data_IF_006740578108
#
_entry.id   IF_006740578108
#
_cell.length_a   1.000
_cell.length_b   1.000
_cell.length_c   1.000
_cell.angle_alpha   90.00
_cell.angle_beta   90.00
_cell.angle_gamma   90.00
#
_symmetry.space_group_name_H-M   'P 1'
#
loop_
_entity.id
_entity.type
_entity.pdbx_description
1 polymer ?
#
# COMPACT_ATOMS: atom_id res chain seq x y z
N UNK A 1 -74.39 1.04 -20.36
CA UNK A 1 -75.41 1.59 -19.02
C UNK A 1 -75.27 0.82 -18.27
N UNK A 2 -74.45 0.80 -17.05
CA UNK A 2 -75.20 0.43 -15.66
C UNK A 2 -76.28 -0.72 -15.61
N UNK A 3 -77.21 -1.30 -14.48
CA UNK A 3 -76.77 -1.64 -12.97
C UNK A 3 -77.61 -2.55 -12.74
N UNK A 4 -77.47 -3.00 -11.45
CA UNK A 4 -76.09 -3.60 -10.22
C UNK A 4 -76.97 -4.22 -9.57
N UNK A 5 -76.24 -4.87 -8.29
CA UNK A 5 -75.92 -5.30 -7.57
C UNK A 5 -76.80 -6.63 -6.71
N UNK A 6 -76.20 -7.34 -5.69
CA UNK A 6 -77.18 -7.95 -5.02
C UNK A 6 -76.00 -9.17 -4.18
N UNK A 7 -75.99 -8.83 -3.07
CA UNK A 7 -74.96 -9.50 -1.70
C UNK A 7 -75.54 -10.34 -0.86
N UNK A 8 -75.21 -11.07 -0.01
CA UNK A 8 -75.64 -11.80 1.61
C UNK A 8 -74.02 -12.26 1.76
N UNK A 9 -74.15 -12.54 3.44
CA UNK A 9 -72.78 -13.01 4.10
C UNK A 9 -72.71 -13.94 4.86
N UNK A 10 -71.58 -14.42 5.51
CA UNK A 10 -71.24 -15.70 5.80
C UNK A 10 -71.52 -16.09 6.77
N UNK A 11 -70.99 -17.52 7.70
CA UNK A 11 -70.02 -17.05 9.16
C UNK A 11 -69.00 -17.83 8.71
N UNK A 12 -68.25 -17.69 10.06
CA UNK A 12 -66.75 -17.95 10.43
C UNK A 12 -66.00 -19.61 10.68
N UNK A 13 -65.28 -20.17 10.62
CA UNK A 13 -63.86 -20.58 11.33
C UNK A 13 -63.80 -21.97 11.13
N UNK A 14 -62.13 -22.25 10.58
CA UNK A 14 -61.30 -23.26 11.52
C UNK A 14 -60.31 -23.48 10.42
N UNK A 15 -59.02 -23.52 11.01
CA UNK A 15 -58.09 -24.42 10.60
C UNK A 15 -56.54 -23.76 10.38
N UNK A 16 -55.88 -22.78 11.10
CA UNK A 16 -54.42 -22.49 10.57
C UNK A 16 -53.62 -23.57 11.45
N UNK A 17 -52.94 -24.32 10.69
CA UNK A 17 -51.76 -24.85 11.29
C UNK A 17 -51.32 -25.80 10.14
N UNK A 18 -49.62 -25.67 9.65
CA UNK A 18 -48.79 -25.35 10.12
C UNK A 18 -48.04 -25.21 8.95
N UNK A 19 -46.82 -24.63 9.13
CA UNK A 19 -45.57 -24.19 8.26
C UNK A 19 -45.05 -25.47 7.35
N UNK A 20 -44.84 -25.96 6.42
CA UNK A 20 -43.92 -27.23 5.77
C UNK A 20 -42.09 -26.05 6.05
N UNK A 21 -41.40 -27.64 6.34
CA UNK A 21 -40.26 -27.32 6.92
C UNK A 21 -39.20 -26.67 5.69
N UNK A 22 -38.73 -25.68 5.71
CA UNK A 22 -37.70 -25.40 4.61
C UNK A 22 -36.65 -25.44 5.30
N UNK A 23 -36.15 -26.63 4.39
CA UNK A 23 -34.20 -26.99 4.76
C UNK A 23 -33.70 -25.93 4.54
N UNK A 24 -33.17 -25.06 5.28
CA UNK A 24 -32.14 -23.98 5.53
C UNK A 24 -30.98 -24.41 5.72
N UNK A 25 -30.17 -24.66 4.43
CA UNK A 25 -28.58 -24.94 4.63
C UNK A 25 -28.05 -23.53 5.55
N UNK A 26 -27.57 -24.16 6.78
CA UNK A 26 -26.95 -23.28 7.29
C UNK A 26 -25.50 -23.00 6.80
N UNK A 27 -25.65 -22.26 6.15
CA UNK A 27 -24.23 -21.54 5.38
C UNK A 27 -23.27 -21.11 6.42
N UNK A 28 -22.62 -21.63 7.41
CA UNK A 28 -21.83 -21.46 8.52
C UNK A 28 -20.63 -20.00 8.18
N UNK A 29 -21.03 -19.21 8.87
CA UNK A 29 -19.93 -18.14 8.23
C UNK A 29 -18.59 -18.43 8.37
N UNK A 30 -18.15 -18.82 7.15
CA UNK A 30 -16.58 -19.14 7.12
C UNK A 30 -15.89 -17.99 7.88
N UNK A 31 -15.23 -18.15 9.17
CA UNK A 31 -14.19 -17.68 9.38
C UNK A 31 -13.55 -16.87 8.74
N UNK A 32 -13.98 -15.72 8.08
CA UNK A 32 -12.56 -14.91 7.61
C UNK A 32 -11.53 -15.06 8.44
N UNK A 33 -10.05 -15.62 8.07
CA UNK A 33 -9.06 -16.01 8.99
C UNK A 33 -8.64 -14.78 8.48
N UNK A 34 -8.86 -13.81 9.41
CA UNK A 34 -8.25 -12.28 9.38
C UNK A 34 -6.87 -12.44 8.80
N UNK A 35 -6.30 -12.53 8.06
CA UNK A 35 -4.50 -12.56 7.35
C UNK A 35 -3.86 -11.20 8.62
N UNK A 36 -3.95 -10.97 9.55
CA UNK A 36 -3.48 -10.33 9.63
C UNK A 36 -1.68 -9.78 9.77
N UNK A 37 -1.01 -9.18 8.93
CA UNK A 37 -0.14 -9.16 8.49
C UNK A 37 0.74 -9.42 10.65
N UNK A 38 1.90 -9.21 10.56
CA UNK A 38 3.00 -9.65 11.48
C UNK A 38 2.75 -8.08 11.82
N UNK A 39 3.14 -7.04 10.82
CA UNK A 39 3.65 -6.02 11.20
C UNK A 39 2.47 -4.67 10.91
N UNK A 40 2.45 -4.02 12.35
CA UNK A 40 1.61 -2.51 12.48
C UNK A 40 1.32 -1.56 11.53
N UNK A 41 1.45 -1.64 10.26
CA UNK A 41 1.68 -1.35 9.45
C UNK A 41 -0.23 -0.45 8.49
N UNK A 42 0.02 0.19 9.12
CA UNK A 42 -1.50 1.34 8.52
C UNK A 42 -1.45 1.11 7.27
N UNK A 43 -2.37 0.93 6.61
CA UNK A 43 -2.84 0.65 5.17
C UNK A 43 -3.89 1.97 4.90
N UNK A 44 -3.76 2.71 3.89
CA UNK A 44 -4.50 4.09 3.55
C UNK A 44 -5.03 3.82 1.57
N UNK A 45 -5.84 3.78 1.16
CA UNK A 45 -6.54 3.73 -0.02
C UNK A 45 -6.52 5.27 -0.71
N UNK A 46 -5.72 5.76 -1.03
CA UNK A 46 -5.65 7.51 -1.50
C UNK A 46 -6.89 7.83 -2.33
N UNK A 47 -6.80 7.05 -3.36
CA UNK A 47 -7.74 7.05 -4.87
C UNK A 47 -8.19 5.82 -5.27
N UNK A 48 -8.83 5.81 -6.20
CA UNK A 48 -9.53 4.61 -7.17
C UNK A 48 -9.91 5.39 -8.35
N UNK A 49 -9.01 4.87 -9.57
CA UNK A 49 -9.37 5.99 -10.45
C UNK A 49 -9.75 5.14 -11.77
N UNK A 50 -10.98 5.16 -12.40
CA UNK A 50 -11.44 4.09 -13.63
C UNK A 50 -9.89 4.69 -14.62
N UNK A 51 -9.21 3.72 -15.59
CA UNK A 51 -8.85 4.10 -16.73
C UNK A 51 -9.73 3.17 -17.38
N UNK A 52 -9.60 3.98 -18.89
CA UNK A 52 -10.27 3.01 -20.42
C UNK A 52 -9.44 3.27 -21.31
N UNK A 53 -9.72 2.14 -21.52
CA UNK A 53 -8.66 1.73 -23.50
C UNK A 53 -10.27 1.53 -24.50
N UNK A 54 -10.24 2.53 -25.40
CA UNK A 54 -11.18 2.00 -26.58
C UNK A 54 -10.74 0.41 -27.12
N UNK A 55 -11.62 -0.29 -27.57
CA UNK A 55 -11.37 -1.49 -28.22
C UNK A 55 -12.28 -1.25 -28.97
N UNK A 56 -12.23 -2.08 -30.18
CA UNK A 56 -13.13 -2.42 -31.25
C UNK A 56 -14.86 -2.62 -30.94
N UNK A 57 -14.92 -3.23 -30.01
CA UNK A 57 -16.32 -3.58 -28.89
C UNK A 57 -16.43 -2.64 -28.02
N UNK A 58 -15.95 -1.51 -28.24
CA UNK A 58 -16.41 -0.78 -27.56
C UNK A 58 -15.22 -0.34 -26.05
N UNK A 59 -15.76 0.70 -24.88
CA UNK A 59 -14.44 0.61 -24.35
C UNK A 59 -14.39 -0.52 -22.64
N UNK A 60 -12.92 -0.79 -22.91
CA UNK A 60 -12.66 -1.52 -21.96
C UNK A 60 -11.70 -0.99 -20.92
N UNK A 61 -13.01 -1.08 -19.36
CA UNK A 61 -12.62 -0.42 -18.08
C UNK A 61 -11.49 -0.92 -17.32
N UNK A 62 -10.76 -0.56 -16.41
CA UNK A 62 -10.11 -1.33 -15.48
C UNK A 62 -9.69 -0.01 -14.25
N UNK A 63 -9.16 -0.42 -13.22
CA UNK A 63 -9.71 0.45 -12.09
C UNK A 63 -8.23 0.49 -11.99
N UNK A 64 -7.03 1.80 -11.01
CA UNK A 64 -5.93 1.88 -10.67
C UNK A 64 -6.23 2.32 -9.29
N UNK A 65 -5.61 1.79 -8.52
CA UNK A 65 -5.51 2.09 -7.20
C UNK A 65 -4.12 2.62 -6.56
N UNK A 66 -4.19 3.57 -5.73
CA UNK A 66 -3.40 4.29 -5.27
C UNK A 66 -3.40 4.10 -3.60
N UNK A 67 -2.49 3.18 -3.00
CA UNK A 67 -2.43 2.83 -1.68
C UNK A 67 -0.92 3.35 -1.11
N UNK A 68 -1.27 3.95 0.05
CA UNK A 68 -0.17 4.04 1.12
C UNK A 68 -0.04 3.51 1.89
N UNK A 69 1.10 3.24 2.43
CA UNK A 69 1.72 2.23 3.65
C UNK A 69 2.46 3.17 4.75
N UNK A 70 2.35 2.99 5.85
CA UNK A 70 2.99 3.35 6.91
C UNK A 70 2.91 2.93 8.11
N UNK A 71 3.75 3.18 9.13
CA UNK A 71 3.76 2.60 10.83
C UNK A 71 4.13 3.41 11.58
N UNK A 72 3.89 4.82 10.83
CA UNK A 72 3.95 6.53 12.09
C UNK A 72 5.18 6.63 13.07
N UNK A 73 6.52 5.96 12.14
CA UNK A 73 7.09 5.92 13.22
C UNK A 73 8.79 5.91 12.03
N UNK A 74 9.09 6.19 10.87
CA UNK A 74 9.47 6.51 10.01
C UNK A 74 10.40 5.39 8.99
N UNK A 75 8.89 5.16 8.34
CA UNK A 75 8.97 3.95 7.47
C UNK A 75 7.79 4.46 6.46
N UNK A 76 7.55 4.48 5.44
CA UNK A 76 6.49 4.59 4.65
C UNK A 76 6.58 3.84 2.97
N UNK A 77 5.65 3.71 2.65
CA UNK A 77 5.57 2.85 1.14
C UNK A 77 4.35 3.35 0.57
N UNK A 78 4.50 3.54 -1.02
CA UNK A 78 3.41 4.00 -2.12
C UNK A 78 3.57 2.91 -3.29
N UNK A 79 1.97 2.35 -2.95
CA UNK A 79 1.91 0.96 -3.88
C UNK A 79 0.80 1.79 -5.51
N UNK A 80 0.91 1.83 -6.48
CA UNK A 80 -0.03 1.69 -7.65
C UNK A 80 0.09 0.45 -8.68
N UNK A 81 -1.23 0.10 -8.39
CA UNK A 81 -1.45 -1.00 -9.04
C UNK A 81 -2.87 -0.90 -10.15
N UNK A 82 -2.76 -1.48 -11.16
CA UNK A 82 -4.11 -1.68 -12.01
C UNK A 82 -4.63 -2.59 -12.43
N UNK A 83 -5.67 -2.87 -12.18
CA UNK A 83 -6.54 -4.12 -12.53
C UNK A 83 -7.90 -4.31 -12.98
N UNK A 84 -8.51 -5.48 -13.73
CA UNK A 84 -9.91 -5.49 -13.86
C UNK A 84 -10.81 -4.84 -12.82
N UNK A 85 -10.53 -5.23 -11.54
CA UNK A 85 -11.55 -5.67 -10.43
C UNK A 85 -10.79 -4.22 -9.61
N UNK A 86 -11.74 -3.86 -8.64
CA UNK A 86 -10.89 -2.57 -7.69
C UNK A 86 -10.45 -3.68 -6.79
N UNK A 87 -11.10 -5.07 -6.15
CA UNK A 87 -10.52 -5.20 -4.85
C UNK A 87 -8.92 -5.97 -4.80
N UNK A 88 -8.93 -6.89 -6.47
CA UNK A 88 -7.61 -7.35 -7.03
C UNK A 88 -6.41 -6.46 -7.03
N UNK A 89 -6.42 -4.78 -7.49
CA UNK A 89 -6.16 -4.02 -7.92
C UNK A 89 -5.50 -3.07 -6.19
N UNK A 90 -6.79 -3.30 -5.71
CA UNK A 90 -5.91 -2.86 -3.68
C UNK A 90 -5.05 -3.45 -3.47
N UNK A 91 -5.60 -4.90 -3.65
CA UNK A 91 -4.86 -5.82 -2.74
C UNK A 91 -3.23 -6.00 -3.18
N UNK A 92 -3.56 -6.42 -4.93
CA UNK A 92 -1.89 -5.88 -5.81
C UNK A 92 -1.44 -4.85 -5.33
N UNK A 93 -1.65 -3.38 -5.11
CA UNK A 93 -1.29 -2.35 -4.62
C UNK A 93 -0.99 -2.31 -3.17
N UNK A 94 -1.11 -3.03 -1.88
CA UNK A 94 -0.99 -3.45 -1.16
C UNK A 94 0.42 -3.82 -0.99
N UNK A 95 0.51 -4.84 -2.02
CA UNK A 95 1.72 -5.70 -1.68
C UNK A 95 2.88 -5.05 -2.75
N UNK A 96 2.43 -4.02 -3.00
CA UNK A 96 3.66 -3.51 -4.38
C UNK A 96 4.04 -2.15 -3.20
N UNK A 97 3.20 -1.99 -2.22
CA UNK A 97 3.20 -0.76 -1.06
C UNK A 97 4.34 -1.11 -0.16
N UNK A 98 4.29 -2.22 0.14
CA UNK A 98 4.86 -3.22 1.17
C UNK A 98 6.27 -3.09 0.85
N UNK A 99 6.44 -3.80 -0.80
CA UNK A 99 8.08 -3.88 -1.22
C UNK A 99 8.47 -2.52 -1.53
N UNK A 100 7.68 -1.36 -1.68
CA UNK A 100 8.17 -0.26 -1.80
C UNK A 100 8.56 0.91 -0.26
N UNK A 101 8.58 -0.12 0.43
CA UNK A 101 8.80 0.73 1.82
C UNK A 101 9.99 1.61 2.25
N UNK A 102 10.05 2.06 1.68
CA UNK A 102 11.86 3.25 2.76
C UNK A 102 11.78 4.33 3.89
N UNK A 103 12.61 3.86 4.24
CA UNK A 103 12.94 4.59 5.45
C UNK A 103 12.82 6.33 5.20
N UNK A 104 12.39 6.59 6.38
CA UNK A 104 12.35 8.32 6.08
C UNK A 104 12.98 8.95 7.12
N UNK A 105 13.77 10.07 6.92
CA UNK A 105 15.11 10.65 7.70
C UNK A 105 14.08 11.52 8.67
N UNK A 106 14.26 11.80 10.15
CA UNK A 106 14.02 12.82 11.17
C UNK A 106 14.59 13.74 11.44
N UNK A 107 14.39 15.21 11.48
CA UNK A 107 15.07 15.84 12.62
C UNK A 107 14.47 16.67 12.90
N UNK A 108 15.52 17.94 13.72
CA UNK A 108 14.58 18.61 14.71
C UNK A 108 14.54 20.46 14.10
N UNK A 109 13.90 20.69 14.02
CA UNK A 109 13.75 22.84 13.96
C UNK A 109 14.78 23.64 15.16
N UNK A 110 15.63 23.96 14.58
CA UNK A 110 16.18 24.64 15.78
C UNK A 110 17.70 24.37 16.91
N UNK A 111 16.62 23.74 17.68
CA UNK A 111 17.09 23.14 18.61
C UNK A 111 16.85 21.33 19.12
N UNK A 112 17.25 20.63 19.52
CA UNK A 112 17.82 19.19 19.27
C UNK A 112 17.08 19.00 20.51
N UNK A 113 15.68 19.08 20.89
CA UNK A 113 15.22 18.81 22.23
C UNK A 113 14.07 17.72 21.81
N UNK A 114 14.10 16.96 22.56
CA UNK A 114 12.88 15.35 22.70
C UNK A 114 12.88 14.31 21.56
N UNK A 115 12.56 14.27 20.59
CA UNK A 115 12.51 13.08 19.41
C UNK A 115 12.37 13.87 18.04
N UNK A 116 12.97 13.10 17.52
CA UNK A 116 13.26 14.03 16.09
C UNK A 116 11.62 14.37 15.13
N UNK A 117 11.17 15.43 15.12
CA UNK A 117 9.44 15.74 14.43
C UNK A 117 9.06 16.28 13.44
N UNK A 118 10.65 17.01 12.36
CA UNK A 118 10.50 17.47 11.91
C UNK A 118 11.38 16.67 10.53
N UNK A 119 11.68 16.87 9.33
CA UNK A 119 12.78 16.90 8.45
C UNK A 119 13.88 17.57 8.34
N UNK A 120 15.20 16.62 8.05
CA UNK A 120 16.14 17.53 8.68
C UNK A 120 16.70 18.36 7.72
N UNK A 121 16.16 18.35 6.41
CA UNK A 121 16.37 19.72 5.20
C UNK A 121 15.51 20.02 4.35
N UNK A 122 15.40 20.96 3.82
CA UNK A 122 14.66 21.16 2.88
C UNK A 122 14.67 20.30 1.48
N UNK A 123 14.24 19.48 1.21
CA UNK A 123 14.36 18.12 0.09
C UNK A 123 12.86 18.66 -0.79
N UNK A 124 13.54 18.52 -2.35
CA UNK A 124 12.51 18.66 -2.93
C UNK A 124 12.24 17.33 -3.60
N UNK A 125 10.73 16.98 -3.81
CA UNK A 125 10.12 15.95 -4.91
C UNK A 125 10.56 16.63 -6.21
N UNK A 126 9.99 15.65 -7.19
CA UNK A 126 10.06 15.88 -8.55
C UNK A 126 9.36 14.53 -9.39
N UNK A 127 8.60 15.14 -9.99
CA UNK A 127 7.71 14.03 -10.47
C UNK A 127 6.68 14.93 -11.75
N UNK A 128 6.77 14.69 -13.23
CA UNK A 128 6.36 15.32 -14.18
C UNK A 128 6.33 16.86 -14.12
N UNK A 129 5.54 17.47 -14.33
CA UNK A 129 4.97 18.99 -14.08
C UNK A 129 5.35 19.49 -12.30
N UNK A 130 5.18 18.38 -11.46
CA UNK A 130 4.84 18.99 -10.15
C UNK A 130 5.62 18.83 -9.25
N UNK A 131 6.20 19.51 -8.67
CA UNK A 131 7.54 19.78 -7.61
C UNK A 131 7.10 19.91 -6.06
N UNK A 132 7.32 19.54 -5.21
CA UNK A 132 7.05 19.72 -3.94
C UNK A 132 7.94 20.15 -2.58
N UNK A 133 8.20 20.92 -2.34
CA UNK A 133 8.79 20.89 -1.11
C UNK A 133 8.25 20.50 0.00
N UNK A 134 8.87 20.73 1.10
CA UNK A 134 8.44 19.53 2.54
C UNK A 134 7.81 20.37 3.63
N UNK A 135 6.22 19.63 3.25
CA UNK A 135 5.23 20.28 4.38
C UNK A 135 3.89 19.28 4.94
N UNK A 136 3.75 19.72 5.91
CA UNK A 136 2.50 19.06 6.86
C UNK A 136 1.24 19.64 6.81
N UNK A 137 1.64 21.34 6.39
CA UNK A 137 0.68 22.59 6.47
C UNK A 137 0.12 22.33 4.91
N UNK A 138 -0.61 21.26 4.52
CA UNK A 138 -0.53 20.40 3.06
C UNK A 138 -1.92 20.23 2.76
N UNK A 139 -2.18 19.87 1.39
CA UNK A 139 -3.43 19.37 0.91
C UNK A 139 -3.52 18.14 1.35
N UNK A 140 -5.13 17.42 1.64
CA UNK A 140 -5.03 16.17 2.01
C UNK A 140 -4.57 14.82 1.54
N UNK A 141 -3.24 15.22 0.51
CA UNK A 141 -2.88 13.64 -0.07
C UNK A 141 -1.25 13.74 0.48
N UNK A 142 -0.14 14.78 0.57
CA UNK A 142 0.79 14.70 1.04
C UNK A 142 0.25 14.97 3.03
N UNK A 143 -0.53 15.56 3.30
CA UNK A 143 -1.08 15.24 4.84
C UNK A 143 -0.81 13.73 5.10
N UNK A 144 -1.75 12.79 4.55
CA UNK A 144 -1.66 11.46 4.70
C UNK A 144 -0.52 11.13 4.72
N UNK A 145 0.18 11.07 3.70
CA UNK A 145 1.82 10.10 3.54
C UNK A 145 2.86 10.91 4.47
N UNK A 146 2.68 12.15 4.91
CA UNK A 146 4.12 12.79 6.22
C UNK A 146 3.35 12.06 7.52
N UNK A 147 1.91 12.01 7.67
CA UNK A 147 1.46 11.54 9.01
C UNK A 147 2.13 9.71 8.95
N UNK A 148 1.39 9.22 7.76
CA UNK A 148 2.06 7.67 7.33
C UNK A 148 3.27 7.40 8.02
N UNK A 149 4.37 8.35 7.61
CA UNK A 149 5.91 8.60 7.81
C UNK A 149 6.12 9.06 9.24
N UNK A 150 5.38 9.02 10.00
CA UNK A 150 5.98 9.83 11.40
C UNK A 150 6.63 11.18 11.34
N UNK A 151 5.97 11.62 11.06
CA UNK A 151 6.74 13.44 10.87
C UNK A 151 5.56 14.39 11.27
N UNK A 152 5.71 14.85 12.14
CA UNK A 152 4.34 15.85 13.26
C UNK A 152 4.34 17.23 12.51
N UNK A 153 5.67 18.30 12.52
CA UNK A 153 5.52 19.10 12.22
C UNK A 153 6.43 19.76 11.15
N UNK A 154 6.17 20.08 9.07
CA UNK A 154 7.03 20.84 8.39
C UNK A 154 6.33 21.59 7.43
N UNK A 155 6.50 22.52 6.61
CA UNK A 155 5.92 23.79 5.70
C UNK A 155 6.03 23.31 4.15
N UNK A 156 4.78 23.05 3.91
CA UNK A 156 4.75 22.39 2.35
C UNK A 156 4.73 23.61 1.20
N UNK A 157 5.55 23.45 0.29
CA UNK A 157 5.19 24.15 -1.33
C UNK A 157 5.29 23.11 -2.12
N UNK A 158 4.03 23.69 -2.98
CA UNK A 158 3.64 22.84 -4.39
C UNK A 158 3.72 23.47 -5.69
N UNK A 159 4.40 23.53 -6.60
CA UNK A 159 4.49 23.76 -8.20
C UNK A 159 4.04 23.11 -8.89
N UNK A 160 2.86 23.16 -9.99
CA UNK A 160 2.75 22.36 -11.19
C UNK A 160 1.38 22.05 -11.11
N UNK A 161 0.73 21.21 -11.39
CA UNK A 161 -0.48 20.76 -11.62
C UNK A 161 -0.87 19.16 -10.58
N UNK A 162 -0.80 20.06 -9.49
CA UNK A 162 -1.31 19.42 -8.19
C UNK A 162 -2.37 18.91 -8.47
N UNK A 163 -3.36 18.61 -9.00
CA UNK A 163 -5.17 18.18 -9.55
C UNK A 163 -4.18 16.55 -10.21
N UNK A 164 -3.38 16.57 -10.66
CA UNK A 164 -2.97 14.84 -10.67
C UNK A 164 -2.60 14.00 -9.59
N UNK A 165 -3.36 13.65 -8.77
CA UNK A 165 -3.04 12.80 -7.37
C UNK A 165 -2.09 11.91 -7.60
N UNK A 166 -1.91 11.11 -8.86
CA UNK A 166 -1.01 10.36 -8.79
C UNK A 166 0.51 10.71 -9.18
N UNK A 167 -0.07 12.19 -9.90
CA UNK A 167 1.96 12.50 -9.37
C UNK A 167 1.94 13.10 -8.30
N UNK A 168 1.42 13.73 -7.96
CA UNK A 168 1.37 14.58 -6.84
C UNK A 168 1.45 13.71 -5.73
N UNK A 169 1.22 12.86 -5.27
CA UNK A 169 1.69 11.09 -4.38
C UNK A 169 2.71 11.12 -4.65
N UNK A 170 3.37 10.53 -5.37
CA UNK A 170 4.78 10.22 -6.23
C UNK A 170 5.52 11.42 -6.06
N UNK A 171 5.31 12.35 -6.09
CA UNK A 171 6.29 13.65 -5.82
C UNK A 171 7.18 13.88 -4.43
N UNK A 172 5.04 13.76 -3.38
CA UNK A 172 5.58 13.49 -1.92
C UNK A 172 6.33 12.02 -1.45
N UNK A 173 6.15 11.19 -2.49
CA UNK A 173 7.07 9.89 -1.41
C UNK A 173 8.50 10.01 -2.34
N UNK A 174 8.70 10.83 -3.30
CA UNK A 174 10.23 10.96 -3.91
C UNK A 174 11.10 11.70 -2.90
N UNK A 175 10.31 13.29 -2.66
CA UNK A 175 10.71 14.00 -1.40
C UNK A 175 10.87 13.15 -0.39
N UNK A 176 9.87 12.68 0.14
CA UNK A 176 10.46 11.18 1.63
C UNK A 176 11.69 10.77 1.14
N UNK A 177 12.18 9.69 0.27
CA UNK A 177 13.20 8.87 0.18
C UNK A 177 14.23 10.01 -0.11
N UNK A 178 14.37 10.83 -0.81
CA UNK A 178 15.64 11.68 -0.32
C UNK A 178 15.80 12.05 0.55
N UNK A 179 15.11 12.40 1.66
CA UNK A 179 15.54 12.40 3.35
C UNK A 179 16.67 12.03 3.62
N UNK A 180 17.01 10.75 3.20
CA UNK A 180 18.41 10.03 3.58
C UNK A 180 19.72 9.83 2.84
N UNK A 181 18.95 10.62 1.13
CA UNK A 181 19.83 10.86 0.30
C UNK A 181 20.68 11.62 0.07
N UNK A 182 20.01 12.60 1.26
CA UNK A 182 20.79 13.89 1.78
C UNK A 182 22.35 13.58 2.45
N UNK A 183 23.40 14.44 2.30
CA UNK A 183 24.06 14.50 3.24
C UNK A 183 24.72 15.81 3.56
N UNK A 184 24.76 15.34 4.98
CA UNK A 184 24.44 16.62 6.34
C UNK A 184 25.78 16.57 6.99
N UNK A 185 26.36 17.06 8.06
CA UNK A 185 27.22 16.83 8.41
C UNK A 185 27.15 15.71 9.61
N UNK A 186 26.60 15.24 10.01
CA UNK A 186 26.10 14.33 11.36
C UNK A 186 26.64 12.85 10.93
N UNK A 187 26.58 12.40 9.08
CA UNK A 187 27.07 12.17 8.29
C UNK A 187 28.23 12.38 7.31
N UNK A 188 29.21 12.84 7.76
CA UNK A 188 30.37 13.49 7.23
C UNK A 188 31.30 12.02 7.73
N UNK A 189 31.41 11.26 9.02
CA UNK A 189 32.30 10.17 9.60
C UNK A 189 32.65 9.11 8.73
N UNK A 190 33.58 8.60 8.46
CA UNK A 190 33.85 7.86 7.89
C UNK A 190 33.66 6.64 7.81
N UNK A 191 32.73 5.90 7.04
CA UNK A 191 32.16 4.54 6.80
C UNK A 191 32.71 3.36 7.28
N UNK A 192 32.47 2.83 8.46
CA UNK A 192 33.28 1.45 8.70
C UNK A 192 32.09 0.57 8.13
N UNK A 193 33.00 -0.20 7.02
CA UNK A 193 32.24 -1.24 6.24
C UNK A 193 32.30 -2.59 6.92
N UNK A 194 31.19 -2.54 7.62
CA UNK A 194 30.53 -3.97 8.37
C UNK A 194 30.42 -5.48 6.97
N UNK A 195 30.64 -6.33 7.33
CA UNK A 195 30.66 -7.77 6.03
C UNK A 195 29.04 -7.50 5.81
N UNK A 196 29.29 -7.96 5.00
CA UNK A 196 27.54 -8.14 4.28
C UNK A 196 26.78 -9.27 4.31
N UNK A 197 25.37 -9.38 5.17
CA UNK A 197 25.00 -10.45 5.45
C UNK A 197 24.80 -11.78 4.51
N UNK A 198 24.81 -11.08 3.33
CA UNK A 198 25.18 -12.67 2.35
C UNK A 198 26.77 -13.32 2.43
N UNK A 199 27.42 -12.65 3.07
CA UNK A 199 28.94 -13.21 3.28
C UNK A 199 28.95 -13.86 4.69
N UNK A 200 28.62 -13.42 5.95
CA UNK A 200 28.50 -13.88 6.69
C UNK A 200 27.63 -15.24 7.34
N UNK A 201 26.36 -15.04 6.45
CA UNK A 201 25.27 -16.31 6.42
C UNK A 201 25.48 -17.19 5.32
N UNK A 202 26.76 -17.42 4.17
CA UNK A 202 27.55 -17.85 3.07
C UNK A 202 26.74 -19.45 3.32
N UNK A 203 27.65 -19.48 4.70
CA UNK A 203 27.78 -21.59 5.02
C UNK A 203 26.33 -21.87 5.41
N UNK A 204 25.50 -20.92 5.68
CA UNK A 204 24.53 -21.26 6.38
C UNK A 204 23.42 -21.42 4.75
N UNK A 205 23.36 -20.32 4.51
CA UNK A 205 22.83 -20.43 3.05
C UNK A 205 23.44 -21.46 1.63
N UNK A 206 24.47 -21.46 1.76
CA UNK A 206 24.90 -22.79 1.45
C UNK A 206 23.92 -24.37 1.81
N UNK A 207 24.37 -24.28 2.97
CA UNK A 207 23.30 -25.98 3.10
C UNK A 207 21.93 -25.47 3.04
N UNK A 208 20.75 -24.43 3.04
CA UNK A 208 19.86 -24.75 3.27
C UNK A 208 19.08 -24.07 2.11
N UNK A 209 19.79 -23.20 1.13
CA UNK A 209 19.41 -23.16 -0.38
C UNK A 209 20.06 -23.52 -1.53
N UNK A 210 20.07 -25.12 -1.07
CA UNK A 210 20.76 -25.55 -2.46
C UNK A 210 19.82 -25.56 -3.85
N UNK A 211 20.22 -25.05 -4.65
CA UNK A 211 19.30 -25.73 -5.55
C UNK A 211 19.05 -26.50 -6.20
N UNK A 212 18.08 -27.03 -6.74
CA UNK A 212 16.97 -27.66 -7.37
C UNK A 212 17.28 -28.41 -8.81
N UNK A 213 19.00 -27.68 -9.13
CA UNK A 213 19.35 -27.57 -10.20
C UNK A 213 20.74 -27.08 -10.82
N UNK A 214 21.34 -27.78 -9.75
CA UNK A 214 23.08 -27.76 -10.20
C UNK A 214 23.37 -29.35 -9.61
N UNK A 215 23.04 -30.25 -9.99
CA UNK A 215 23.96 -31.29 -10.73
C UNK A 215 25.21 -30.86 -11.66
N UNK A 216 26.07 -30.28 -11.47
CA UNK A 216 27.28 -30.23 -12.43
C UNK A 216 28.09 -31.47 -12.23
N UNK A 217 28.17 -32.20 -12.73
CA UNK A 217 29.18 -33.83 -12.10
C UNK A 217 30.46 -32.84 -12.50
N UNK A 218 31.06 -32.67 -11.09
CA UNK A 218 32.42 -32.69 -11.11
C UNK A 218 33.01 -33.93 -11.01
N UNK A 219 33.34 -34.57 -12.37
CA UNK A 219 34.67 -35.40 -12.66
C UNK A 219 36.07 -35.57 -11.18
N UNK A 220 36.12 -36.27 -10.72
CA UNK A 220 37.73 -35.94 -10.01
C UNK A 220 38.62 -35.85 -11.45
N UNK A 221 39.97 -34.66 -11.20
CA UNK A 221 40.95 -34.44 -12.01
C UNK A 221 41.60 -35.69 -11.14
N UNK A 222 41.98 -36.68 -12.06
CA UNK A 222 43.33 -37.77 -12.17
C UNK A 222 44.58 -36.67 -12.02
N UNK A 223 45.09 -37.17 -11.10
CA UNK A 223 46.43 -37.03 -10.77
C UNK A 223 47.59 -37.76 -11.91
N UNK A 224 48.15 -37.03 -12.72
CA UNK A 224 49.37 -37.47 -13.10
C UNK A 224 50.82 -37.07 -13.19
N UNK A 225 51.67 -37.73 -12.68
CA UNK A 225 53.20 -37.79 -12.41
C UNK A 225 53.97 -36.44 -13.09
#
# INVERSE_FOLDING_TARGET
MADDAGAAAGPMASGWTGPGQGHGTRRGKAEDKEWMPLTKLGRLVLKIMPVQKQTSAGQRTSFKAFVAIGHYNGHVGLGVKCSKEVATAIRGAIILAKLSTVPVRRGYWGNNIGKPHTVPCKVTGGCSSVLVGTGIVSAPVPKKLLMMAGIDDCYTSARGCTATLGNFAKVNFDAISKTYSYLTPDLWKETVFATSPYQEFTDHLVKTHTRVSVQWAQAPAVATT
#
